data_IF_257383913074
#
_entry.id   IF_257383913074
#
_cell.length_a   1.000
_cell.length_b   1.000
_cell.length_c   1.000
_cell.angle_alpha   90.00
_cell.angle_beta   90.00
_cell.angle_gamma   90.00
#
_symmetry.space_group_name_H-M   'P 1'
#
loop_
_entity.id
_entity.type
_entity.pdbx_description
1 polymer ?
#
# COMPACT_ATOMS: atom_id res chain seq x y z
N UNK A 1 4.03 -68.15 24.58
CA UNK A 1 5.35 -68.47 24.77
C UNK A 1 5.68 -66.96 24.39
N UNK A 2 6.19 -66.41 25.49
CA UNK A 2 6.80 -65.09 25.69
C UNK A 2 6.80 -64.13 27.14
N UNK A 3 7.35 -64.41 27.87
CA UNK A 3 7.28 -63.52 28.95
C UNK A 3 8.57 -62.33 28.70
N UNK A 4 8.59 -61.13 29.60
CA UNK A 4 7.83 -60.55 30.26
C UNK A 4 8.44 -59.15 30.51
N UNK A 5 7.67 -58.32 30.91
CA UNK A 5 8.25 -56.39 31.56
C UNK A 5 9.43 -56.63 32.10
N UNK A 6 10.06 -55.28 32.17
CA UNK A 6 10.96 -55.25 33.06
C UNK A 6 10.81 -53.70 33.24
N UNK A 7 10.94 -53.00 34.53
CA UNK A 7 10.58 -51.69 34.80
C UNK A 7 12.05 -50.45 35.32
N UNK A 8 11.34 -49.33 34.65
CA UNK A 8 11.78 -48.11 35.67
C UNK A 8 12.98 -47.15 36.00
N UNK A 9 13.53 -46.49 36.09
CA UNK A 9 14.32 -45.55 36.91
C UNK A 9 15.57 -45.18 35.54
N UNK A 10 16.14 -44.01 36.29
CA UNK A 10 16.03 -42.39 37.15
C UNK A 10 16.26 -41.17 36.28
N UNK A 11 16.04 -39.97 36.96
CA UNK A 11 15.89 -38.43 37.15
C UNK A 11 18.00 -38.40 37.05
N UNK A 12 17.87 -37.16 36.21
CA UNK A 12 18.70 -35.88 36.70
C UNK A 12 18.59 -34.89 36.00
N UNK A 13 18.70 -33.99 36.82
CA UNK A 13 18.38 -31.92 36.55
C UNK A 13 19.62 -31.60 36.90
N UNK A 14 19.67 -30.48 37.21
CA UNK A 14 20.80 -29.71 36.40
C UNK A 14 21.92 -29.08 37.16
N UNK A 15 23.01 -28.52 36.80
CA UNK A 15 23.94 -27.31 37.71
C UNK A 15 24.69 -26.46 36.24
N UNK A 16 25.12 -25.43 37.05
CA UNK A 16 25.53 -24.20 35.69
C UNK A 16 26.84 -23.94 36.11
N UNK A 17 27.29 -22.72 35.06
CA UNK A 17 28.31 -22.11 35.24
C UNK A 17 28.82 -21.54 33.90
N UNK A 18 29.04 -20.12 34.15
CA UNK A 18 29.45 -18.84 34.32
C UNK A 18 29.09 -17.86 33.61
N UNK A 19 29.22 -16.49 34.02
CA UNK A 19 28.95 -15.15 33.62
C UNK A 19 30.45 -15.32 33.20
N UNK A 20 30.54 -14.12 31.78
CA UNK A 20 31.78 -13.53 31.64
C UNK A 20 31.08 -12.04 30.77
N UNK A 21 31.83 -10.84 31.56
CA UNK A 21 31.38 -9.63 30.91
C UNK A 21 32.52 -8.62 30.46
N UNK A 22 32.53 -7.88 29.53
CA UNK A 22 33.19 -6.90 28.47
C UNK A 22 33.60 -7.30 27.44
N UNK A 23 33.28 -6.32 26.34
CA UNK A 23 33.22 -4.31 26.46
C UNK A 23 32.97 -4.51 24.77
N UNK A 24 32.25 -3.30 24.55
CA UNK A 24 31.99 -2.54 23.43
C UNK A 24 32.48 -2.06 22.76
N UNK A 25 33.07 -2.32 21.31
CA UNK A 25 33.95 -1.45 20.43
C UNK A 25 33.48 -0.15 19.84
N UNK A 26 34.44 0.53 19.98
CA UNK A 26 34.12 1.95 19.75
C UNK A 26 34.04 2.28 18.34
N UNK A 27 33.31 3.28 18.34
CA UNK A 27 33.29 3.93 17.13
C UNK A 27 34.70 4.65 16.18
N UNK A 28 34.69 4.95 15.02
CA UNK A 28 35.74 5.24 13.93
C UNK A 28 35.15 6.36 14.11
N UNK A 29 37.17 7.64 14.10
CA UNK A 29 36.62 9.04 14.02
C UNK A 29 36.50 9.50 12.92
N UNK A 30 35.99 10.99 12.71
CA UNK A 30 35.51 11.17 11.71
C UNK A 30 36.82 12.00 11.06
N UNK A 31 36.70 11.47 9.79
CA UNK A 31 38.18 12.00 8.73
C UNK A 31 38.26 13.40 7.92
N UNK A 32 38.76 14.33 8.45
CA UNK A 32 39.19 15.99 8.41
C UNK A 32 39.41 15.74 6.96
N UNK A 33 38.52 16.36 5.93
CA UNK A 33 39.51 17.08 4.83
C UNK A 33 39.18 18.35 4.61
N UNK A 34 40.30 19.33 4.64
CA UNK A 34 40.21 20.61 5.34
C UNK A 34 40.45 20.86 3.34
N UNK A 35 39.56 21.83 2.36
CA UNK A 35 40.35 22.48 1.41
C UNK A 35 39.86 23.49 2.17
N UNK A 36 41.40 24.33 1.81
CA UNK A 36 41.97 25.39 2.02
C UNK A 36 41.68 26.70 0.70
N UNK A 37 40.30 27.73 1.67
CA UNK A 37 40.42 28.89 0.82
C UNK A 37 41.36 29.95 1.24
N UNK A 38 41.46 30.35 -0.21
CA UNK A 38 43.06 31.82 0.24
C UNK A 38 42.05 33.52 0.36
N UNK A 39 42.16 33.22 1.47
CA UNK A 39 41.76 34.80 1.98
C UNK A 39 42.83 35.73 1.33
N UNK A 40 42.22 37.03 0.77
CA UNK A 40 43.61 37.87 0.80
C UNK A 40 42.57 39.17 0.80
N UNK A 41 43.13 39.88 2.33
CA UNK A 41 41.93 40.68 2.64
C UNK A 41 42.80 41.96 2.18
N UNK A 42 41.92 43.09 2.07
CA UNK A 42 41.97 45.08 2.12
C UNK A 42 41.06 45.30 1.64
N UNK A 43 40.33 46.03 2.28
CA UNK A 43 40.55 46.98 3.06
C UNK A 43 39.51 48.16 2.72
N UNK A 44 39.14 49.25 3.63
CA UNK A 44 38.61 50.56 3.87
C UNK A 44 37.31 50.84 2.93
N UNK A 45 36.34 50.78 3.97
CA UNK A 45 34.95 51.70 4.39
C UNK A 45 35.89 53.44 4.46
N UNK A 46 34.79 54.17 4.74
CA UNK A 46 33.40 54.60 4.37
C UNK A 46 32.99 55.91 3.47
N UNK A 47 31.81 55.95 3.07
CA UNK A 47 30.84 56.79 3.67
C UNK A 47 29.47 57.17 1.77
N UNK A 48 28.27 57.57 3.42
CA UNK A 48 27.46 58.80 2.74
C UNK A 48 27.08 57.83 1.32
N UNK A 49 25.39 57.81 0.68
CA UNK A 49 23.97 58.79 1.97
C UNK A 49 23.12 58.57 0.44
N UNK A 50 21.95 58.26 0.81
CA UNK A 50 20.22 58.86 0.32
C UNK A 50 20.36 57.92 -1.38
N UNK A 51 19.22 57.98 -1.09
CA UNK A 51 17.93 58.51 -1.19
C UNK A 51 17.67 58.43 -2.73
N UNK A 52 16.30 58.15 -3.52
CA UNK A 52 15.72 58.32 -4.61
C UNK A 52 15.65 59.71 -4.88
N UNK A 53 15.77 59.66 -5.98
CA UNK A 53 14.10 59.68 -7.12
C UNK A 53 14.21 59.97 -8.78
N UNK A 54 13.07 59.53 -9.70
CA UNK A 54 13.28 59.58 -10.74
C UNK A 54 12.70 60.84 -10.89
N UNK A 55 13.29 61.16 -12.89
CA UNK A 55 12.34 61.85 -13.79
C UNK A 55 12.90 61.39 -15.05
N UNK A 56 12.09 61.08 -15.82
CA UNK A 56 12.50 61.49 -17.51
C UNK A 56 12.32 62.84 -17.62
N UNK A 57 11.94 63.65 -18.94
CA UNK A 57 11.75 62.94 -20.34
C UNK A 57 12.84 63.83 -21.44
N UNK A 58 12.65 63.04 -22.68
CA UNK A 58 12.17 63.94 -23.90
C UNK A 58 13.36 63.25 -24.95
N UNK A 59 12.92 62.86 -26.02
CA UNK A 59 13.34 62.86 -27.70
C UNK A 59 15.11 62.86 -27.68
N UNK A 60 14.56 62.29 -29.05
CA UNK A 60 14.15 61.85 -30.84
C UNK A 60 14.68 61.46 -31.04
N UNK A 61 14.33 60.36 -32.66
CA UNK A 61 14.42 60.59 -33.80
C UNK A 61 15.37 59.22 -33.69
N UNK A 62 15.05 58.08 -34.30
CA UNK A 62 14.11 57.60 -36.09
C UNK A 62 14.93 57.08 -36.81
N UNK A 63 14.35 56.22 -37.16
CA UNK A 63 14.61 55.06 -38.96
C UNK A 63 14.20 53.81 -38.23
N UNK A 64 12.96 53.20 -38.08
CA UNK A 64 12.04 52.49 -39.35
C UNK A 64 12.54 51.95 -39.79
N UNK A 65 12.33 50.90 -40.74
CA UNK A 65 11.30 49.90 -40.71
C UNK A 65 11.05 48.67 -41.77
N UNK A 66 10.65 47.45 -41.01
CA UNK A 66 10.21 47.21 -41.75
C UNK A 66 9.43 45.66 -41.24
N UNK A 67 8.34 44.98 -40.80
CA UNK A 67 7.43 45.10 -41.45
C UNK A 67 7.24 43.38 -42.21
N UNK A 68 6.60 42.04 -41.65
CA UNK A 68 5.87 41.46 -42.10
C UNK A 68 5.17 40.57 -40.93
N UNK A 69 4.38 40.77 -40.55
CA UNK A 69 3.31 39.32 -40.83
C UNK A 69 1.97 39.53 -41.88
N UNK A 70 1.77 38.33 -42.26
CA UNK A 70 -0.13 37.83 -41.93
C UNK A 70 -0.21 36.25 -42.21
N UNK A 71 -0.25 35.90 -40.80
CA UNK A 71 -2.12 35.00 -40.79
C UNK A 71 -2.06 33.52 -42.15
N UNK A 72 -3.22 32.78 -42.56
CA UNK A 72 -2.71 31.39 -42.14
C UNK A 72 -3.27 30.95 -43.45
N UNK A 73 -3.01 29.49 -44.11
CA UNK A 73 -3.49 28.79 -44.61
C UNK A 73 -4.17 27.44 -44.44
N UNK A 74 -5.48 27.09 -44.56
CA UNK A 74 -5.88 25.98 -44.43
C UNK A 74 -6.13 26.25 -46.48
N UNK A 75 -6.27 24.60 -46.81
CA UNK A 75 -6.56 24.50 -48.06
C UNK A 75 -7.48 22.73 -48.05
N UNK A 76 -8.54 23.04 -48.55
CA UNK A 76 -9.44 21.13 -49.03
C UNK A 76 -9.59 21.44 -50.41
N UNK A 77 -9.09 20.37 -50.94
CA UNK A 77 -9.97 20.37 -52.52
C UNK A 77 -9.79 19.00 -52.52
N UNK A 78 -10.91 17.75 -52.57
CA UNK A 78 -11.81 17.06 -53.09
C UNK A 78 -11.93 17.03 -54.64
N UNK A 79 -11.92 16.59 -55.66
CA UNK A 79 -13.08 15.57 -55.38
C UNK A 79 -13.04 14.54 -56.82
N UNK A 80 -14.23 13.31 -57.00
CA UNK A 80 -15.06 12.81 -58.02
C UNK A 80 -14.61 11.81 -57.42
N UNK A 81 -15.96 11.08 -56.55
CA UNK A 81 -17.47 10.85 -58.06
C UNK A 81 -17.53 9.87 -58.63
N UNK A 82 -18.18 9.24 -59.17
CA UNK A 82 -19.84 8.66 -58.54
C UNK A 82 -20.01 6.94 -58.77
N UNK A 83 -21.25 6.84 -58.20
CA UNK A 83 -21.27 5.43 -58.90
C UNK A 83 -22.86 4.77 -57.40
N UNK A 84 -23.73 4.84 -57.21
CA UNK A 84 -24.94 4.62 -56.77
C UNK A 84 -25.43 3.30 -58.41
N UNK A 85 -25.82 2.52 -57.48
CA UNK A 85 -27.30 1.52 -58.10
C UNK A 85 -27.07 -0.13 -58.11
N UNK A 86 -28.14 -0.63 -57.15
CA UNK A 86 -29.31 -1.61 -57.23
C UNK A 86 -28.61 -2.65 -57.94
N UNK A 87 -28.86 -3.60 -57.09
CA UNK A 87 -30.21 -4.97 -57.70
C UNK A 87 -29.60 -6.42 -56.93
N UNK A 88 -30.38 -6.97 -56.08
CA UNK A 88 -30.46 -8.55 -55.54
C UNK A 88 -30.92 -9.02 -56.95
N UNK A 89 -31.20 -10.41 -56.89
CA UNK A 89 -31.60 -11.69 -56.24
C UNK A 89 -31.16 -12.79 -55.42
N UNK A 90 -31.81 -14.23 -54.76
CA UNK A 90 -32.96 -14.40 -54.64
C UNK A 90 -32.68 -15.21 -53.97
N UNK A 91 -34.04 -15.40 -52.59
CA UNK A 91 -34.73 -16.71 -52.45
C UNK A 91 -34.08 -17.71 -51.58
N UNK A 92 -34.65 -18.62 -50.44
CA UNK A 92 -35.73 -18.74 -50.04
C UNK A 92 -36.05 -18.87 -48.42
N UNK A 93 -37.57 -18.39 -48.10
CA UNK A 93 -38.49 -19.02 -47.62
C UNK A 93 -38.13 -20.30 -46.73
N UNK A 94 -39.10 -20.37 -44.86
CA UNK A 94 -40.00 -20.15 -45.61
C UNK A 94 -40.93 -19.99 -44.12
N UNK A 95 -41.70 -19.03 -43.75
CA UNK A 95 -42.83 -19.01 -42.71
C UNK A 95 -42.64 -19.47 -41.16
N UNK A 96 -43.25 -18.11 -40.50
CA UNK A 96 -43.65 -17.91 -39.15
C UNK A 96 -45.24 -18.89 -39.28
N UNK A 97 -44.98 -19.23 -37.95
CA UNK A 97 -46.78 -18.61 -36.97
C UNK A 97 -47.12 -19.38 -35.37
N UNK A 98 -46.89 -18.67 -34.98
CA UNK A 98 -47.61 -19.32 -33.46
C UNK A 98 -49.22 -18.40 -33.24
N UNK A 99 -50.08 -19.19 -32.20
CA UNK A 99 -49.97 -19.15 -31.43
C UNK A 99 -51.49 -20.69 -30.35
N UNK A 100 -51.56 -21.32 -29.64
CA UNK A 100 -52.84 -20.79 -28.58
C UNK A 100 -52.84 -22.19 -27.80
N UNK A 101 -53.79 -21.41 -26.20
CA UNK A 101 -53.98 -22.05 -25.34
C UNK A 101 -54.47 -23.30 -24.74
N UNK A 102 -54.33 -23.55 -23.10
CA UNK A 102 -55.20 -24.71 -22.73
C UNK A 102 -54.05 -25.90 -22.17
N UNK A 103 -54.48 -26.23 -20.47
CA UNK A 103 -54.70 -25.98 -19.33
C UNK A 103 -55.22 -26.96 -19.20
N UNK A 104 -54.35 -27.89 -17.25
CA UNK A 104 -55.06 -28.77 -16.93
C UNK A 104 -53.90 -29.14 -15.85
N UNK A 105 -53.83 -29.08 -14.68
CA UNK A 105 -53.92 -29.76 -13.55
C UNK A 105 -53.02 -30.91 -12.91
N UNK A 106 -51.75 -30.51 -12.19
CA UNK A 106 -51.69 -30.63 -10.64
C UNK A 106 -50.35 -32.20 -10.68
N UNK A 107 -50.32 -32.94 -9.69
CA UNK A 107 -49.63 -32.03 -8.31
C UNK A 107 -48.13 -31.82 -7.64
N UNK A 108 -48.10 -30.78 -6.88
CA UNK A 108 -47.46 -30.58 -5.20
C UNK A 108 -45.85 -31.33 -5.23
N UNK A 109 -44.28 -30.54 -5.50
CA UNK A 109 -43.73 -31.12 -4.53
C UNK A 109 -43.34 -29.42 -4.22
N UNK A 110 -43.33 -29.19 -2.49
CA UNK A 110 -42.66 -27.91 -2.02
C UNK A 110 -41.34 -28.26 -1.71
N UNK A 111 -40.27 -27.43 -2.27
CA UNK A 111 -39.20 -27.57 -1.25
C UNK A 111 -38.72 -26.21 -0.81
N UNK A 112 -38.84 -25.76 0.42
CA UNK A 112 -39.27 -24.14 0.80
C UNK A 112 -37.06 -24.06 0.99
N UNK A 113 -37.16 -23.48 -0.08
CA UNK A 113 -35.24 -22.43 0.13
C UNK A 113 -35.07 -21.72 1.47
N UNK A 114 -34.38 -22.21 2.26
CA UNK A 114 -33.87 -20.87 3.36
C UNK A 114 -33.71 -19.80 2.73
N UNK A 115 -34.77 -18.54 2.77
CA UNK A 115 -33.93 -17.33 1.88
C UNK A 115 -32.79 -17.36 3.21
N UNK A 116 -31.71 -16.39 2.82
CA UNK A 116 -30.65 -16.55 2.93
C UNK A 116 -30.33 -15.35 3.70
N UNK A 117 -30.36 -15.16 5.32
CA UNK A 117 -30.01 -13.95 6.40
C UNK A 117 -28.90 -13.04 5.81
N UNK A 118 -29.09 -11.92 5.72
CA UNK A 118 -28.26 -10.62 4.95
C UNK A 118 -26.87 -11.12 5.81
N UNK A 119 -25.80 -11.31 5.30
CA UNK A 119 -24.37 -11.54 6.02
C UNK A 119 -24.06 -10.24 6.67
N UNK A 120 -24.58 -9.22 6.34
CA UNK A 120 -23.51 -7.50 6.63
C UNK A 120 -23.94 -7.17 7.79
N UNK A 121 -25.17 -7.31 8.94
CA UNK A 121 -25.57 -7.05 9.92
C UNK A 121 -25.62 -7.66 10.72
N UNK A 122 -25.01 -9.02 11.19
CA UNK A 122 -23.90 -10.25 11.57
C UNK A 122 -22.77 -9.61 12.15
N UNK A 123 -21.73 -9.44 10.96
CA UNK A 123 -20.44 -9.07 10.83
C UNK A 123 -20.36 -7.65 11.63
N UNK A 124 -21.22 -6.75 11.21
CA UNK A 124 -20.83 -5.44 12.21
C UNK A 124 -21.25 -5.82 13.33
N UNK A 125 -22.65 -6.46 14.23
CA UNK A 125 -21.83 -6.83 15.53
C UNK A 125 -21.08 -7.64 15.95
N UNK A 126 -20.75 -8.39 15.13
CA UNK A 126 -19.54 -9.09 15.98
C UNK A 126 -18.08 -8.28 15.89
N UNK A 127 -18.12 -7.15 14.96
CA UNK A 127 -16.94 -6.64 15.05
C UNK A 127 -16.66 -5.59 16.21
N UNK A 128 -18.42 -5.25 16.93
CA UNK A 128 -18.60 -4.70 17.88
C UNK A 128 -18.16 -4.79 18.89
N UNK A 129 -17.87 -6.34 19.34
CA UNK A 129 -17.72 -7.00 20.19
C UNK A 129 -16.36 -7.28 20.79
N UNK A 130 -15.41 -7.24 19.72
CA UNK A 130 -14.33 -7.42 19.76
C UNK A 130 -13.11 -6.27 19.10
N UNK A 131 -13.56 -5.15 18.64
CA UNK A 131 -13.22 -4.39 18.41
C UNK A 131 -13.77 -3.02 19.10
N UNK A 132 -12.49 -1.92 19.94
CA UNK A 132 -12.74 -1.13 20.17
C UNK A 132 -14.10 -0.32 19.35
N UNK A 133 -14.83 0.10 19.91
CA UNK A 133 -15.93 0.90 19.29
C UNK A 133 -15.33 2.46 18.54
N UNK A 134 -14.85 2.31 16.94
CA UNK A 134 -14.41 3.27 16.28
C UNK A 134 -15.89 3.64 15.79
N UNK A 135 -16.34 5.40 16.17
CA UNK A 135 -17.04 5.84 15.14
C UNK A 135 -16.37 6.39 14.43
N UNK A 136 -16.89 6.46 13.30
CA UNK A 136 -15.89 7.73 11.93
C UNK A 136 -15.35 9.01 12.37
N UNK A 137 -15.74 9.82 13.55
CA UNK A 137 -15.24 10.68 13.97
C UNK A 137 -13.36 10.28 14.64
N UNK A 138 -13.83 9.33 15.33
CA UNK A 138 -12.15 8.56 16.00
C UNK A 138 -11.21 8.36 14.99
N UNK A 139 -11.50 8.36 14.36
CA UNK A 139 -10.45 7.16 13.14
C UNK A 139 -9.36 7.91 12.70
N UNK A 140 -9.61 9.49 12.12
CA UNK A 140 -8.68 10.59 12.74
C UNK A 140 -8.00 10.48 13.94
N UNK A 141 -8.21 10.32 15.16
CA UNK A 141 -7.61 10.14 16.49
C UNK A 141 -6.87 9.19 16.40
N UNK A 142 -7.10 8.01 16.09
CA UNK A 142 -6.62 6.99 15.80
C UNK A 142 -5.35 6.90 15.11
N UNK A 143 -5.27 7.67 14.25
CA UNK A 143 -4.34 7.46 13.53
C UNK A 143 -3.22 8.86 13.87
N UNK A 144 -3.63 10.14 14.58
CA UNK A 144 -2.75 10.80 14.62
C UNK A 144 -2.04 9.72 16.44
N UNK A 145 -2.17 9.49 17.21
CA UNK A 145 -2.30 8.81 18.53
C UNK A 145 -1.28 7.50 18.07
N UNK A 146 -1.23 6.92 16.99
CA UNK A 146 -0.52 5.83 16.63
C UNK A 146 0.50 6.35 15.85
N UNK A 147 1.06 7.41 15.33
CA UNK A 147 1.53 7.99 14.72
C UNK A 147 3.43 7.31 15.38
N UNK A 148 4.01 7.41 14.85
CA UNK A 148 5.61 5.97 15.13
C UNK A 148 5.09 4.98 15.01
N UNK A 149 4.31 4.38 14.96
CA UNK A 149 4.37 3.15 14.55
C UNK A 149 4.86 1.99 15.15
N UNK A 150 5.82 1.46 14.82
CA UNK A 150 6.34 0.23 15.16
C UNK A 150 6.96 0.88 16.61
N UNK A 151 7.44 2.60 16.97
CA UNK A 151 7.89 2.25 18.50
C UNK A 151 6.93 3.08 19.41
N UNK A 152 5.64 2.97 18.71
CA UNK A 152 4.15 3.73 19.29
C UNK A 152 3.55 2.46 19.88
N UNK A 153 3.49 1.64 21.88
CA UNK A 153 2.81 1.02 21.81
C UNK A 153 0.95 1.10 21.26
N UNK A 154 0.64 1.69 21.04
CA UNK A 154 -0.78 2.07 20.85
C UNK A 154 -0.99 1.56 19.31
N UNK A 155 0.22 1.62 18.45
CA UNK A 155 -0.01 1.44 17.36
C UNK A 155 -0.47 -0.23 17.40
N UNK A 156 0.25 -1.25 17.99
CA UNK A 156 -0.09 -2.61 18.48
C UNK A 156 -1.38 -2.89 18.56
N UNK A 157 -1.51 -1.97 20.18
CA UNK A 157 -3.04 -2.36 20.31
C UNK A 157 -4.00 -2.11 19.21
N UNK A 158 -4.52 -1.12 18.85
CA UNK A 158 -5.48 -0.85 17.60
C UNK A 158 -5.16 -1.85 16.37
N UNK A 159 -3.96 -2.41 16.24
CA UNK A 159 -4.19 -3.49 15.14
C UNK A 159 -4.45 -4.69 15.06
N UNK A 160 -4.28 -5.11 16.89
CA UNK A 160 -4.82 -6.17 17.01
C UNK A 160 -6.42 -6.05 16.55
N UNK A 161 -6.43 -7.70 16.20
CA UNK A 161 -7.69 -8.26 15.71
C UNK A 161 -8.71 -7.66 14.25
N UNK A 162 -7.36 -6.93 13.67
CA UNK A 162 -7.77 -6.21 12.53
C UNK A 162 -6.87 -6.69 11.78
N UNK A 163 -7.09 -7.42 10.31
CA UNK A 163 -6.43 -7.21 8.77
C UNK A 163 -5.87 -6.05 8.27
N UNK A 164 -4.72 -6.25 9.16
CA UNK A 164 -3.51 -5.26 8.35
C UNK A 164 -3.10 -4.96 6.74
N UNK A 165 -2.92 -4.29 6.41
CA UNK A 165 -2.34 -4.10 4.69
C UNK A 165 -1.10 -4.86 4.36
N UNK A 166 0.15 -5.31 5.22
CA UNK A 166 1.31 -6.27 5.07
C UNK A 166 0.41 -7.78 5.31
N UNK A 167 -0.51 -7.82 5.85
CA UNK A 167 -1.28 -9.72 5.96
C UNK A 167 -1.65 -9.91 4.78
N UNK A 168 -2.87 -8.69 4.64
CA UNK A 168 -3.67 -9.13 3.31
C UNK A 168 -3.15 -9.84 2.30
N UNK A 169 -1.99 -9.83 2.05
CA UNK A 169 -1.40 -10.43 0.48
C UNK A 169 -1.82 -12.08 0.76
N UNK A 170 -1.29 -12.44 2.28
CA UNK A 170 -1.06 -13.82 2.62
C UNK A 170 -2.74 -14.27 2.74
N UNK A 171 -3.60 -13.24 2.95
CA UNK A 171 -4.69 -14.08 3.39
C UNK A 171 -5.74 -14.18 1.88
N UNK A 172 -5.43 -13.19 1.34
CA UNK A 172 -5.86 -13.03 0.03
C UNK A 172 -5.49 -14.10 -0.84
N UNK A 173 -4.14 -14.70 -0.83
CA UNK A 173 -4.07 -15.51 -1.91
C UNK A 173 -4.07 -16.97 -1.18
N UNK A 174 -4.34 -17.29 0.53
CA UNK A 174 -4.55 -18.23 1.20
C UNK A 174 -5.46 -19.71 0.25
N UNK A 175 -5.45 -20.87 0.84
CA UNK A 175 -5.84 -21.72 -0.07
C UNK A 175 -7.88 -21.77 0.34
N UNK A 176 -7.60 -21.09 1.73
CA UNK A 176 -9.03 -20.75 3.08
C UNK A 176 -9.85 -19.97 1.81
N UNK A 177 -9.01 -18.38 2.11
CA UNK A 177 -9.94 -17.30 1.79
C UNK A 177 -10.45 -17.37 -0.06
N UNK A 178 -9.89 -18.66 -0.75
CA UNK A 178 -10.21 -18.94 -2.30
C UNK A 178 -11.27 -19.84 -2.50
N UNK A 179 -11.57 -20.71 -1.09
CA UNK A 179 -12.51 -21.83 -0.93
C UNK A 179 -11.72 -23.10 -1.58
N UNK A 180 -10.70 -23.48 -1.83
CA UNK A 180 -10.15 -24.15 -1.88
C UNK A 180 -9.91 -25.38 -0.51
N UNK A 181 -9.76 -24.77 0.54
CA UNK A 181 -10.01 -25.68 1.67
C UNK A 181 -10.55 -24.98 2.48
N UNK A 182 -11.20 -25.64 3.66
CA UNK A 182 -12.16 -25.03 4.92
C UNK A 182 -10.77 -25.46 6.07
N UNK A 183 -9.69 -25.23 5.78
CA UNK A 183 -8.67 -25.83 6.48
C UNK A 183 -8.09 -23.55 6.91
N UNK A 184 -8.00 -23.14 8.13
CA UNK A 184 -7.80 -21.95 8.62
C UNK A 184 -6.71 -21.89 8.64
N UNK A 185 -5.57 -21.13 7.94
CA UNK A 185 -3.98 -20.76 7.69
C UNK A 185 -3.99 -20.47 9.55
N UNK A 186 -3.45 -21.09 10.89
CA UNK A 186 -3.26 -20.85 11.51
C UNK A 186 -1.88 -19.65 12.16
N UNK A 187 -1.16 -19.47 11.33
CA UNK A 187 -0.31 -18.87 11.41
C UNK A 187 -0.79 -17.40 11.09
N UNK A 188 -1.54 -17.11 9.96
CA UNK A 188 -2.02 -16.32 9.28
C UNK A 188 -3.19 -15.13 10.30
N UNK A 189 -4.27 -16.21 11.39
CA UNK A 189 -5.01 -15.95 11.95
C UNK A 189 -4.33 -15.25 13.33
N UNK A 190 -2.99 -15.98 13.61
CA UNK A 190 -2.49 -15.81 15.08
C UNK A 190 -1.53 -14.24 14.70
N UNK A 191 -1.09 -13.82 13.21
CA UNK A 191 -1.06 -12.62 13.16
C UNK A 191 -1.81 -11.69 12.99
N UNK A 192 -3.39 -11.91 13.22
CA UNK A 192 -3.97 -11.14 12.69
C UNK A 192 -4.50 -10.35 14.53
N UNK A 193 -4.64 -11.57 15.23
CA UNK A 193 -5.17 -11.43 16.82
C UNK A 193 -3.81 -11.15 17.76
N UNK A 194 -3.11 -10.83 17.08
CA UNK A 194 -1.72 -9.52 17.92
C UNK A 194 -0.67 -11.26 18.45
N UNK A 195 -1.15 -12.44 18.25
CA UNK A 195 -0.60 -13.36 18.73
C UNK A 195 0.62 -13.80 18.14
N UNK A 196 1.27 -13.25 16.77
CA UNK A 196 2.28 -13.56 15.82
C UNK A 196 3.84 -13.56 16.34
N UNK A 197 4.81 -14.24 15.90
CA UNK A 197 5.81 -14.26 16.76
C UNK A 197 6.84 -12.99 16.52
N UNK A 198 7.24 -12.18 17.41
CA UNK A 198 8.36 -11.11 17.67
C UNK A 198 9.21 -11.43 16.43
N UNK A 199 9.65 -12.17 15.04
CA UNK A 199 10.81 -12.46 14.59
C UNK A 199 11.20 -11.03 13.84
N UNK A 200 12.82 -11.21 14.29
CA UNK A 200 13.52 -9.84 13.96
C UNK A 200 14.52 -10.71 12.65
N UNK A 201 13.88 -10.34 11.24
CA UNK A 201 14.84 -10.59 10.52
C UNK A 201 16.61 -9.81 10.04
N UNK A 202 17.00 -10.15 9.26
CA UNK A 202 18.06 -9.34 9.03
C UNK A 202 17.66 -8.41 7.59
N UNK A 203 17.24 -8.91 7.48
CA UNK A 203 15.84 -8.58 5.99
C UNK A 203 15.14 -7.16 6.47
N UNK A 204 14.20 -7.40 7.26
CA UNK A 204 13.70 -6.50 8.46
C UNK A 204 14.82 -5.49 9.17
N UNK A 205 15.42 -5.45 9.96
CA UNK A 205 16.25 -4.72 10.01
C UNK A 205 17.16 -4.01 9.27
N UNK A 206 17.54 -4.24 8.33
CA UNK A 206 18.02 -3.57 6.88
C UNK A 206 16.87 -2.68 6.29
N UNK A 207 15.55 -3.13 6.12
CA UNK A 207 14.06 -2.23 5.69
C UNK A 207 14.33 -0.79 6.95
N UNK A 208 14.21 -1.11 7.69
CA UNK A 208 14.11 -0.79 9.41
C UNK A 208 15.19 0.82 9.38
N UNK A 209 16.67 0.37 8.93
CA UNK A 209 17.57 1.25 9.24
C UNK A 209 17.42 2.24 7.97
N UNK A 210 17.14 1.65 6.70
CA UNK A 210 17.57 2.31 5.39
C UNK A 210 16.56 3.20 4.88
N UNK A 211 14.81 3.05 5.93
CA UNK A 211 13.83 3.69 5.80
C UNK A 211 13.45 5.01 5.07
N UNK A 212 14.23 5.77 6.21
CA UNK A 212 14.60 7.11 6.52
C UNK A 212 15.66 7.87 5.29
N UNK A 213 16.55 7.05 4.69
CA UNK A 213 17.45 7.16 3.52
C UNK A 213 16.44 7.45 2.41
N UNK A 214 15.86 6.21 2.38
CA UNK A 214 15.29 6.05 0.99
C UNK A 214 13.90 7.26 0.45
N UNK A 215 13.29 7.73 2.15
CA UNK A 215 11.98 8.91 1.96
C UNK A 215 13.31 9.56 1.38
N UNK A 216 14.50 10.00 1.92
CA UNK A 216 15.23 11.50 1.74
C UNK A 216 15.45 11.75 -0.11
N UNK A 217 15.57 9.97 -0.24
CA UNK A 217 16.51 10.09 -1.51
C UNK A 217 15.20 10.13 -2.79
N UNK A 218 13.84 9.98 -2.02
CA UNK A 218 12.20 10.02 -2.75
C UNK A 218 12.67 11.81 -3.22
N UNK A 219 12.02 12.33 -2.07
CA UNK A 219 11.95 14.23 -1.88
C UNK A 219 13.48 14.38 -2.71
N UNK A 220 14.37 14.28 -2.83
CA UNK A 220 15.31 14.64 -3.59
C UNK A 220 15.17 14.79 -4.77
N UNK A 221 14.60 13.20 -5.61
CA UNK A 221 14.21 12.46 -6.69
C UNK A 221 13.34 13.94 -7.25
N UNK A 222 12.44 14.00 -6.44
CA UNK A 222 10.64 14.42 -6.63
C UNK A 222 11.16 16.02 -6.90
N UNK A 223 12.38 16.94 -6.20
CA UNK A 223 12.56 17.95 -6.10
C UNK A 223 13.32 18.01 -7.58
N UNK A 224 14.37 17.33 -7.91
CA UNK A 224 14.99 17.47 -9.19
C UNK A 224 14.26 17.39 -10.45
N UNK A 225 13.00 16.83 -10.02
CA UNK A 225 11.89 16.18 -11.30
C UNK A 225 11.13 17.61 -11.18
N UNK A 226 10.89 18.62 -10.84
CA UNK A 226 10.65 20.13 -10.58
C UNK A 226 9.26 20.09 -9.44
N UNK A 227 9.04 18.86 -9.11
CA UNK A 227 7.68 18.42 -7.97
C UNK A 227 8.27 18.21 -6.77
N UNK A 228 8.50 19.65 -6.41
CA UNK A 228 9.09 19.28 -4.68
C UNK A 228 7.94 18.87 -3.91
N UNK A 229 8.43 17.84 -2.88
CA UNK A 229 7.51 17.64 -2.18
C UNK A 229 7.61 16.83 -0.56
N UNK A 230 7.03 16.66 0.44
CA UNK A 230 6.78 16.40 1.70
C UNK A 230 6.61 15.68 2.00
N UNK A 231 7.13 14.69 2.94
CA UNK A 231 6.17 13.42 3.48
C UNK A 231 6.11 13.68 4.96
N UNK A 232 4.86 13.48 5.36
CA UNK A 232 4.58 13.50 6.84
C UNK A 232 4.16 11.60 7.44
N UNK A 233 4.88 11.83 8.52
CA UNK A 233 4.78 10.55 9.16
C UNK A 233 3.43 10.45 9.64
N UNK A 234 2.55 9.16 9.45
CA UNK A 234 1.49 8.71 9.67
C UNK A 234 1.45 7.65 10.64
N UNK A 235 0.30 7.16 11.60
CA UNK A 235 -0.21 5.95 12.04
C UNK A 235 -0.84 5.07 11.43
N UNK A 236 -2.00 4.68 12.45
CA UNK A 236 -2.83 3.56 11.34
C UNK A 236 -4.10 4.09 11.13
N UNK A 237 -4.43 4.16 9.90
CA UNK A 237 -5.58 4.38 9.27
C UNK A 237 -6.85 3.14 9.49
N UNK A 238 -7.95 3.44 10.26
CA UNK A 238 -9.03 2.50 10.42
C UNK A 238 -10.11 2.56 8.96
N UNK A 239 -10.40 1.09 8.13
CA UNK A 239 -11.43 1.24 7.07
C UNK A 239 -12.45 2.05 7.67
N UNK A 240 -13.37 3.00 7.24
CA UNK A 240 -14.48 3.65 7.88
C UNK A 240 -15.88 2.71 7.70
N UNK A 241 -15.70 1.91 7.04
CA UNK A 241 -17.11 0.94 6.99
C UNK A 241 -17.01 -0.69 7.34
N UNK A 242 -15.43 -0.82 7.28
CA UNK A 242 -15.04 -2.01 7.35
C UNK A 242 -14.29 -2.09 8.71
N UNK A 243 -14.19 -1.92 10.01
CA UNK A 243 -13.27 -1.45 10.95
C UNK A 243 -12.34 -2.76 11.70
N UNK A 244 -12.47 -3.49 10.78
CA UNK A 244 -11.68 -4.84 11.02
C UNK A 244 -10.37 -4.78 10.09
N UNK A 245 -10.44 -3.78 8.98
CA UNK A 245 -9.29 -3.68 8.01
C UNK A 245 -8.62 -2.33 8.47
N UNK A 246 -7.47 -2.56 8.65
CA UNK A 246 -6.40 -1.12 8.86
C UNK A 246 -4.85 -1.01 8.02
N UNK A 247 -4.66 0.17 8.17
CA UNK A 247 -3.14 0.18 7.08
C UNK A 247 -2.46 1.17 7.62
N UNK A 248 -1.00 0.74 7.36
CA UNK A 248 0.14 1.85 7.97
C UNK A 248 0.65 2.05 7.06
N UNK A 249 0.91 3.17 6.06
CA UNK A 249 1.51 3.58 4.64
C UNK A 249 2.90 4.41 6.02
N UNK A 250 3.85 3.97 5.08
CA UNK A 250 5.37 4.79 5.31
C UNK A 250 5.34 6.62 5.60
N UNK A 251 4.37 6.64 4.56
CA UNK A 251 3.86 8.19 4.76
C UNK A 251 2.73 8.97 4.24
N UNK A 252 2.63 9.79 4.01
CA UNK A 252 1.47 10.62 3.49
C UNK A 252 2.50 11.73 2.62
N UNK A 253 2.77 11.80 1.20
CA UNK A 253 2.97 12.63 0.12
C UNK A 253 2.36 13.92 0.16
N UNK A 254 3.10 15.50 0.55
CA UNK A 254 2.38 16.21 0.64
C UNK A 254 3.21 17.66 -0.59
N UNK A 255 2.21 17.82 -1.29
CA UNK A 255 2.89 18.88 -2.17
C UNK A 255 3.32 20.27 -1.30
N UNK A 256 4.52 20.88 -1.66
CA UNK A 256 5.67 21.55 -0.28
C UNK A 256 5.30 22.33 -0.88
N UNK A 257 4.31 22.97 -1.64
CA UNK A 257 3.88 24.45 -2.05
C UNK A 257 2.84 24.80 -1.14
N UNK A 258 2.02 23.79 -1.66
CA UNK A 258 0.62 24.33 -0.80
C UNK A 258 0.57 23.34 0.64
N UNK A 259 0.81 22.27 0.84
CA UNK A 259 0.82 21.60 1.52
C UNK A 259 -0.05 20.64 1.65
N UNK A 260 -0.76 20.36 0.21
CA UNK A 260 -2.09 19.16 -0.71
C UNK A 260 -1.66 17.92 -0.35
N UNK A 261 -2.11 17.24 0.22
CA UNK A 261 -1.98 15.77 -0.15
C UNK A 261 -2.07 15.32 -1.64
N UNK A 262 -0.89 14.92 -1.75
CA UNK A 262 -1.26 13.70 -3.25
C UNK A 262 -1.16 12.59 -3.49
N UNK A 263 -1.01 12.01 -1.98
CA UNK A 263 -0.88 10.40 -2.03
C UNK A 263 -0.26 9.51 -1.06
N UNK A 264 0.14 8.11 -0.79
CA UNK A 264 0.74 7.46 0.27
C UNK A 264 2.08 7.67 -0.50
N UNK A 265 2.84 7.08 0.49
CA UNK A 265 4.22 6.52 -0.02
C UNK A 265 4.26 5.06 0.93
N UNK A 266 5.04 4.37 0.09
CA UNK A 266 5.45 2.99 0.93
C UNK A 266 6.68 2.67 -0.04
N UNK A 267 7.13 2.50 0.74
CA UNK A 267 9.22 1.88 0.71
C UNK A 267 9.43 0.99 1.78
N UNK A 268 10.57 0.35 0.23
CA UNK A 268 11.04 -0.80 0.33
C UNK A 268 12.60 -0.81 0.12
N UNK A 269 13.02 -1.56 0.76
CA UNK A 269 14.86 -1.50 0.86
C UNK A 269 15.18 -2.92 0.49
N UNK A 270 15.04 -3.68 -0.75
CA UNK A 270 15.43 -5.15 -0.80
C UNK A 270 16.83 -5.22 -0.08
N UNK A 271 16.64 -6.40 0.84
CA UNK A 271 17.99 -6.63 1.08
C UNK A 271 18.86 -7.62 0.63
N UNK A 272 18.35 -8.54 0.09
CA UNK A 272 18.60 -9.43 -1.34
C UNK A 272 19.30 -8.75 -2.34
N UNK A 273 18.94 -7.30 -3.29
CA UNK A 273 19.12 -6.89 -4.05
C UNK A 273 20.14 -5.36 -3.44
N UNK A 274 20.16 -4.85 -2.29
CA UNK A 274 20.86 -3.59 -1.35
C UNK A 274 22.31 -3.30 -2.34
N UNK A 275 22.61 -3.87 -3.19
CA UNK A 275 23.92 -3.82 -4.23
C UNK A 275 23.92 -4.02 -5.62
N UNK A 276 22.65 -3.77 -5.95
CA UNK A 276 22.00 -3.76 -7.51
C UNK A 276 21.34 -2.96 -7.90
N UNK A 277 21.19 -2.29 -9.15
CA UNK A 277 20.19 -1.06 -9.68
C UNK A 277 18.97 -2.36 -9.62
N UNK A 278 17.82 -1.30 -10.04
CA UNK A 278 16.73 -2.26 -9.84
C UNK A 278 16.36 -2.58 -11.35
N UNK A 279 17.26 -2.26 -12.66
CA UNK A 279 17.32 -3.16 -13.81
C UNK A 279 17.96 -4.04 -13.68
N UNK A 280 18.68 -4.48 -12.74
CA UNK A 280 19.48 -5.75 -12.27
C UNK A 280 18.70 -6.63 -11.65
N UNK A 281 18.09 -6.08 -10.30
CA UNK A 281 17.32 -6.92 -9.77
C UNK A 281 15.82 -7.07 -10.41
N UNK A 282 15.90 -6.69 -11.51
CA UNK A 282 14.18 -7.16 -12.28
C UNK A 282 14.43 -8.34 -12.61
N UNK A 283 16.02 -8.54 -13.04
CA UNK A 283 16.08 -9.92 -13.84
C UNK A 283 15.35 -11.37 -12.73
N UNK A 284 15.55 -11.08 -11.25
CA UNK A 284 14.94 -12.24 -10.10
C UNK A 284 13.55 -11.77 -10.26
N UNK A 285 12.92 -13.42 -10.99
CA UNK A 285 11.45 -13.52 -10.98
C UNK A 285 10.70 -12.89 -9.88
N UNK A 286 11.29 -13.14 -8.37
CA UNK A 286 10.38 -13.37 -6.92
C UNK A 286 10.74 -11.34 -7.05
N UNK A 287 11.50 -10.80 -7.22
CA UNK A 287 11.47 -9.28 -7.26
C UNK A 287 10.14 -8.39 -7.56
N UNK A 288 10.02 -7.50 -6.90
CA UNK A 288 8.63 -6.72 -6.67
C UNK A 288 7.91 -5.82 -8.08
N UNK A 289 9.43 -5.76 -8.83
CA UNK A 289 9.27 -4.43 -10.10
C UNK A 289 9.53 -5.47 -10.98
N UNK A 290 8.81 -5.08 -12.53
CA UNK A 290 9.71 -5.26 -13.69
C UNK A 290 10.30 -3.90 -14.65
N UNK A 291 10.55 -4.17 -15.38
CA UNK A 291 10.84 -3.20 -16.63
C UNK A 291 9.24 -2.73 -17.47
N UNK A 292 9.14 -1.61 -17.74
CA UNK A 292 8.56 -1.22 -18.26
C UNK A 292 8.68 -0.08 -18.92
N UNK A 293 9.36 -0.71 -20.67
CA UNK A 293 10.00 0.32 -21.24
C UNK A 293 11.25 1.17 -20.68
N UNK A 294 10.97 2.40 -20.46
CA UNK A 294 12.62 2.87 -20.14
C UNK A 294 12.03 3.52 -18.07
N UNK A 295 11.03 3.11 -18.27
CA UNK A 295 10.71 2.64 -16.22
C UNK A 295 10.30 1.71 -15.37
N UNK A 296 9.72 1.61 -14.67
CA UNK A 296 9.47 0.23 -14.15
C UNK A 296 7.70 0.38 -13.30
N UNK A 297 7.20 -0.99 -13.47
CA UNK A 297 6.00 -1.11 -12.71
C UNK A 297 5.86 -2.46 -11.55
N UNK A 298 5.29 -2.02 -10.71
CA UNK A 298 4.89 -2.45 -9.99
C UNK A 298 4.23 -4.06 -9.90
N UNK A 299 4.86 -5.50 -10.21
CA UNK A 299 4.16 -6.54 -10.21
C UNK A 299 2.52 -6.88 -9.71
N UNK A 300 1.86 -6.79 -10.55
CA UNK A 300 0.56 -6.77 -10.04
C UNK A 300 -0.29 -8.61 -9.66
N UNK A 301 0.81 -9.01 -9.78
CA UNK A 301 0.79 -10.65 -8.72
C UNK A 301 1.53 -10.96 -7.47
N UNK A 302 2.48 -10.16 -7.52
CA UNK A 302 3.35 -9.43 -6.32
C UNK A 302 2.50 -9.06 -5.26
N UNK A 303 2.70 -9.54 -3.49
CA UNK A 303 2.17 -9.50 -2.42
C UNK A 303 2.24 -7.85 -2.29
N UNK A 304 3.33 -7.00 -2.56
CA UNK A 304 3.16 -5.85 -2.35
C UNK A 304 2.18 -4.65 -3.21
N UNK A 305 1.52 -5.09 -4.46
CA UNK A 305 0.78 -4.86 -5.05
C UNK A 305 -0.62 -4.92 -4.22
N UNK A 306 -1.20 -6.08 -4.24
CA UNK A 306 -2.29 -6.21 -2.90
C UNK A 306 -2.32 -5.01 -1.80
N UNK A 307 -1.26 -5.35 -1.04
CA UNK A 307 -0.35 -4.37 0.17
C UNK A 307 -1.15 -2.98 -0.31
N UNK A 308 -0.31 -2.51 -1.02
CA UNK A 308 -0.55 -0.82 -1.34
C UNK A 308 -2.06 -1.11 -1.68
N UNK A 309 -2.48 -1.87 -2.49
CA UNK A 309 -4.23 -1.92 -2.72
C UNK A 309 -4.77 -1.53 -1.38
N UNK A 310 -4.67 -2.67 -0.71
CA UNK A 310 -5.37 -2.73 0.90
C UNK A 310 -4.73 -1.43 1.10
N UNK A 311 -3.68 -0.35 1.40
CA UNK A 311 -3.74 1.02 2.19
C UNK A 311 -4.43 1.80 1.43
N UNK A 312 -4.38 1.87 -0.17
CA UNK A 312 -5.61 2.65 -0.72
C UNK A 312 -6.89 2.63 -0.30
N UNK A 313 -7.60 1.40 -0.67
CA UNK A 313 -8.89 0.88 -0.34
C UNK A 313 -9.19 1.21 1.32
N UNK A 314 -8.36 1.35 2.60
CA UNK A 314 -8.62 1.53 3.37
C UNK A 314 -8.65 3.05 3.79
N UNK A 315 -7.56 3.98 3.53
CA UNK A 315 -7.19 5.39 3.73
C UNK A 315 -8.34 6.13 2.86
N UNK A 316 -8.68 5.51 1.75
CA UNK A 316 -9.15 6.43 0.78
C UNK A 316 -8.70 7.37 -0.39
N UNK A 317 -7.29 7.36 -0.01
CA UNK A 317 -6.58 7.98 -1.40
C UNK A 317 -6.38 6.77 -2.46
N UNK A 318 -5.80 7.45 -3.63
CA UNK A 318 -6.46 7.13 -5.24
C UNK A 318 -5.31 6.70 -5.61
N UNK A 319 -4.19 7.26 -4.68
CA UNK A 319 -2.18 6.67 -5.55
C UNK A 319 -1.47 6.47 -4.43
N UNK A 320 -0.72 5.89 -4.88
CA UNK A 320 0.60 5.72 -3.52
C UNK A 320 1.78 5.92 -4.70
N UNK A 321 3.05 6.14 -4.20
CA UNK A 321 4.39 6.20 -4.75
C UNK A 321 5.07 4.47 -4.08
N UNK A 322 5.45 3.68 -4.77
CA UNK A 322 5.77 2.76 -4.63
C UNK A 322 7.87 3.38 -4.72
N UNK A 323 7.91 3.20 -3.53
CA UNK A 323 9.81 3.86 -3.58
C UNK A 323 10.46 1.79 -3.30
N UNK A 324 11.55 1.70 -4.08
CA UNK A 324 12.37 0.96 -4.05
C UNK A 324 13.55 1.54 -4.04
N UNK A 325 14.56 1.16 -2.97
CA UNK A 325 15.68 1.32 -2.80
C UNK A 325 16.84 1.16 -2.52
N UNK A 326 17.79 1.08 -3.22
CA UNK A 326 18.91 0.14 -2.97
C UNK A 326 20.20 1.11 -3.13
N UNK A 327 21.83 0.72 -2.63
CA UNK A 327 22.78 1.29 -2.06
C UNK A 327 23.06 2.02 -3.65
N UNK A 328 22.70 1.20 -4.71
CA UNK A 328 22.76 2.11 -6.16
C UNK A 328 21.58 3.02 -6.71
N UNK A 329 20.67 3.24 -6.66
CA UNK A 329 19.82 3.88 -7.04
C UNK A 329 17.94 3.80 -5.80
N UNK A 330 17.24 4.91 -6.18
CA UNK A 330 16.06 4.77 -5.88
C UNK A 330 14.83 5.04 -7.26
N UNK A 331 14.10 3.64 -7.41
CA UNK A 331 13.17 3.68 -7.98
C UNK A 331 11.54 4.05 -7.48
N UNK A 332 10.98 5.07 -7.78
CA UNK A 332 9.89 5.76 -8.26
C UNK A 332 8.84 5.05 -8.89
N UNK A 333 7.79 4.24 -8.31
CA UNK A 333 6.52 3.67 -9.34
C UNK A 333 5.33 4.07 -8.73
N UNK A 334 4.89 4.63 -9.49
CA UNK A 334 2.56 5.48 -9.24
C UNK A 334 2.46 3.83 -9.07
N UNK A 335 1.48 3.99 -8.07
CA UNK A 335 0.46 2.68 -8.29
C UNK A 335 -1.01 3.34 -8.00
N UNK A 336 -2.01 3.48 -8.91
CA UNK A 336 -3.22 3.71 -8.66
C UNK A 336 -4.04 2.56 -7.78
N UNK A 337 -5.47 3.60 -7.38
CA UNK A 337 -6.09 2.41 -7.03
C UNK A 337 -6.91 1.55 -8.18
N UNK A 338 -6.55 0.27 -7.99
CA UNK A 338 -7.38 -0.52 -8.55
C UNK A 338 -8.29 -1.09 -8.22
N UNK A 339 -9.71 -0.51 -8.51
CA UNK A 339 -11.59 -1.02 -7.94
C UNK A 339 -11.53 -2.28 -8.18
N UNK A 340 -11.27 -2.88 -9.50
CA UNK A 340 -11.50 -4.22 -9.86
C UNK A 340 -11.05 -5.23 -9.69
N UNK A 341 -9.37 -4.82 -9.36
CA UNK A 341 -8.83 -5.65 -8.51
C UNK A 341 -9.22 -5.67 -6.78
N UNK A 342 -9.27 -4.74 -6.33
CA UNK A 342 -9.70 -4.64 -4.84
C UNK A 342 -11.26 -5.13 -4.47
N UNK A 343 -12.04 -5.19 -5.50
CA UNK A 343 -13.46 -5.70 -5.39
C UNK A 343 -13.38 -7.16 -5.32
N UNK A 344 -12.84 -7.46 -5.95
CA UNK A 344 -12.18 -9.24 -5.82
C UNK A 344 -11.15 -9.73 -4.98
N UNK A 345 -10.39 -8.69 -4.03
CA UNK A 345 -9.35 -8.81 -2.94
C UNK A 345 -10.51 -8.78 -1.64
N UNK A 346 -11.29 -7.72 -1.35
CA UNK A 346 -12.15 -7.07 -0.12
C UNK A 346 -12.90 -8.46 -0.11
N UNK A 347 -13.73 -9.19 -0.52
CA UNK A 347 -14.01 -10.25 0.03
C UNK A 347 -13.72 -11.46 0.33
N UNK A 348 -12.18 -12.10 0.15
CA UNK A 348 -11.33 -12.54 0.49
C UNK A 348 -10.59 -12.53 2.04
N UNK A 349 -10.42 -11.20 2.02
CA UNK A 349 -10.06 -10.61 3.35
C UNK A 349 -11.87 -10.86 4.54
N UNK A 350 -12.90 -10.50 3.97
CA UNK A 350 -13.94 -9.83 4.70
C UNK A 350 -14.31 -11.69 4.86
N UNK A 351 -13.93 -12.81 3.93
CA UNK A 351 -14.13 -14.38 4.19
C UNK A 351 -13.33 -14.83 5.59
N UNK A 352 -11.78 -14.37 5.39
CA UNK A 352 -11.32 -14.78 6.05
C UNK A 352 -11.94 -14.26 7.60
N UNK A 353 -11.88 -12.96 7.79
CA UNK A 353 -12.38 -12.14 8.87
C UNK A 353 -13.56 -12.80 9.85
N UNK A 354 -14.92 -13.58 8.91
CA UNK A 354 -16.18 -13.95 9.16
C UNK A 354 -15.74 -15.47 9.81
N UNK A 355 -15.02 -15.99 8.98
CA UNK A 355 -15.50 -17.42 9.29
C UNK A 355 -13.67 -18.03 10.04
N UNK A 356 -12.78 -17.39 10.24
CA UNK A 356 -11.47 -17.57 11.05
C UNK A 356 -11.31 -16.77 11.70
N UNK A 357 -11.65 -15.59 11.97
CA UNK A 357 -10.82 -14.45 12.82
C UNK A 357 -11.97 -14.36 14.40
N UNK A 358 -13.24 -13.85 13.66
CA UNK A 358 -14.79 -14.44 14.43
C UNK A 358 -14.62 -15.22 15.50
N UNK A 359 -14.73 -16.94 14.55
CA UNK A 359 -14.75 -17.60 16.02
C UNK A 359 -13.43 -17.90 16.64
N UNK A 360 -12.69 -17.35 16.28
CA UNK A 360 -11.55 -17.42 17.22
C UNK A 360 -11.26 -16.73 18.42
N UNK A 361 -11.99 -15.54 18.47
CA UNK A 361 -11.98 -14.61 19.59
C UNK A 361 -13.23 -15.32 20.01
N UNK A 362 -14.26 -15.10 20.04
CA UNK A 362 -15.39 -16.14 20.61
C UNK A 362 -14.88 -16.81 21.60
N UNK A 363 -14.59 -18.31 20.74
CA UNK A 363 -13.99 -18.70 21.24
C UNK A 363 -13.03 -19.05 22.57
N UNK A 364 -11.85 -18.12 22.39
CA UNK A 364 -11.38 -17.13 23.05
C UNK A 364 -11.84 -16.78 24.82
N UNK A 365 -13.15 -15.87 24.38
CA UNK A 365 -13.67 -15.20 25.39
C UNK A 365 -14.47 -16.24 26.30
N UNK A 366 -14.64 -16.90 25.41
CA UNK A 366 -15.73 -18.05 25.92
C UNK A 366 -14.88 -18.76 27.47
N UNK A 367 -13.64 -19.13 26.73
CA UNK A 367 -12.47 -19.88 27.65
C UNK A 367 -12.36 -19.05 28.67
N UNK A 368 -12.02 -17.95 28.46
CA UNK A 368 -11.60 -16.70 29.66
C UNK A 368 -12.93 -16.95 30.86
N UNK A 369 -13.47 -16.79 30.40
CA UNK A 369 -14.79 -16.81 31.67
C UNK A 369 -14.81 -18.01 32.05
N UNK A 370 -14.67 -18.96 31.87
CA UNK A 370 -14.80 -20.34 32.44
C UNK A 370 -13.73 -20.65 33.88
N UNK A 371 -12.42 -20.24 32.70
CA UNK A 371 -11.42 -19.91 33.91
C UNK A 371 -11.22 -18.95 35.05
N UNK A 372 -11.83 -18.03 35.07
CA UNK A 372 -12.38 -17.16 36.24
C UNK A 372 -13.50 -17.91 37.06
N UNK A 373 -14.30 -18.65 36.75
CA UNK A 373 -15.09 -19.32 37.86
C UNK A 373 -14.42 -20.49 38.84
N UNK A 374 -13.26 -20.86 38.77
CA UNK A 374 -12.72 -21.89 39.21
C UNK A 374 -11.54 -21.40 39.99
#
# INVERSE_FOLDING_TARGET
>A
MGRPRKESAATSSPRPATTASRSAPAAPPPSTSAIRAKATAAGSQPRSSAAAKATTPTQGQGTKADSAQPRPTASRRARGDAGDKSRAPTRSSTTQKAPDAKGATGPSKTDLCPQSKHPGADLSKACDQFLPPVKSQDIPRVEKETRGQRENPKWYEWRENRITASVAPKIANSKFANSKTDEVPKSYLKEVVGSGSKVQTPAMSWGIRNEKVAVEAYKQKSQKGGKPVQVEDCGLFIHPEKNWLAASPDGIIKDAATGKDLGLLEVKCPYKHRNRTVREACKDKDFCLEVDGDSYALKKNHPYFTQVQCQLGTTGFQRADFVVHTNKETAVVPVEFDREFWGKTVPKLEKFYTEAVIPHLEQKAGSSVWAKEE
#
